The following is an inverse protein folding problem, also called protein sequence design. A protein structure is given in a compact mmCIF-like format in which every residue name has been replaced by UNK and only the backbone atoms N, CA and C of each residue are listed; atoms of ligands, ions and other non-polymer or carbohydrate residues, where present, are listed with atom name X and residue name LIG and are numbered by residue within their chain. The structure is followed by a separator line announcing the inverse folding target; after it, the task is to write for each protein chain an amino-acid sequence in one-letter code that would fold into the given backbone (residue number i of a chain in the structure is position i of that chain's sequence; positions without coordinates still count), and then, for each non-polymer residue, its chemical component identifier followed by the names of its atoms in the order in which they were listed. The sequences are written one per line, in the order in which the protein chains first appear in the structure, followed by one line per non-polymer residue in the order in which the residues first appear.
data_IF_637732764443
#
_entry.id   IF_637732764443
#
_cell.length_a   1.000
_cell.length_b   1.000
_cell.length_c   1.000
_cell.angle_alpha   90.00
_cell.angle_beta   90.00
_cell.angle_gamma   90.00
#
_symmetry.space_group_name_H-M   'P 1'
#
loop_
_entity.id
_entity.type
_entity.pdbx_description
1 polymer ?
#
# COMPACT_ATOMS: atom_id res chain seq x y z
N UNK A 1 -16.39 8.13 -2.71
CA UNK A 1 -14.64 8.92 -3.66
C UNK A 1 -15.11 9.91 -4.46
N UNK A 2 -13.79 11.09 -4.84
CA UNK A 2 -13.94 12.09 -5.80
C UNK A 2 -13.17 12.00 -6.86
N UNK A 3 -12.60 10.91 -7.46
CA UNK A 3 -12.05 10.00 -8.40
C UNK A 3 -11.93 8.46 -8.61
N UNK A 4 -12.43 8.30 -9.58
CA UNK A 4 -12.57 6.98 -10.20
C UNK A 4 -10.91 6.12 -9.63
N UNK A 5 -11.00 5.03 -9.26
CA UNK A 5 -9.61 4.37 -9.14
C UNK A 5 -9.30 2.66 -9.14
N UNK A 6 -8.20 2.45 -10.02
CA UNK A 6 -8.11 0.74 -9.73
C UNK A 6 -6.70 0.63 -9.12
N UNK A 7 -6.95 -0.54 -8.70
CA UNK A 7 -5.24 -1.17 -8.50
C UNK A 7 -4.88 -0.39 -7.09
N UNK A 8 -6.02 0.23 -6.28
CA UNK A 8 -5.65 0.47 -5.05
C UNK A 8 -5.38 -0.84 -3.82
N UNK A 9 -5.39 -0.21 -2.80
CA UNK A 9 -5.20 -1.40 -1.46
C UNK A 9 -6.44 -0.35 -0.54
N UNK A 10 -6.92 -1.68 -0.01
CA UNK A 10 -7.52 -1.69 1.44
C UNK A 10 -7.49 -1.97 2.52
N UNK A 11 -7.56 -1.13 3.60
CA UNK A 11 -7.57 -1.74 5.03
C UNK A 11 -8.68 -1.10 5.70
N UNK A 12 -8.91 -2.19 6.85
CA UNK A 12 -9.84 -1.84 7.61
C UNK A 12 -9.28 -0.84 8.82
N UNK A 13 -9.68 0.07 9.04
CA UNK A 13 -9.22 1.00 10.52
C UNK A 13 -10.34 1.17 10.97
N UNK A 14 -10.36 0.24 12.25
CA UNK A 14 -11.45 0.77 13.30
C UNK A 14 -12.83 0.47 12.51
N UNK A 15 -13.72 1.32 12.58
CA UNK A 15 -14.96 1.70 11.80
C UNK A 15 -14.76 2.31 10.34
N UNK A 16 -13.69 2.57 9.56
CA UNK A 16 -13.21 2.64 8.83
C UNK A 16 -12.85 2.45 7.29
N UNK A 17 -12.84 2.52 6.49
CA UNK A 17 -11.52 1.86 5.21
C UNK A 17 -10.77 2.83 5.18
N UNK A 18 -9.19 2.41 4.87
CA UNK A 18 -8.79 3.73 4.92
C UNK A 18 -7.95 2.64 3.27
N UNK A 19 -8.48 3.67 2.21
CA UNK A 19 -8.06 3.66 1.06
C UNK A 19 -6.64 4.40 0.14
N UNK A 20 -5.67 3.19 0.12
CA UNK A 20 -4.66 4.19 -0.45
C UNK A 20 -4.13 3.72 -2.09
N UNK A 21 -3.33 5.09 -2.77
CA UNK A 21 -2.75 5.01 -3.71
C UNK A 21 -4.02 4.53 -4.96
N UNK A 22 -3.55 3.92 -6.09
CA UNK A 22 -4.03 3.41 -6.89
C UNK A 22 -3.69 3.75 -8.19
N UNK A 23 -4.43 4.13 -9.60
CA UNK A 23 -4.76 4.56 -10.68
C UNK A 23 -5.73 5.27 -10.88
N UNK A 24 -5.57 6.22 -11.53
CA UNK A 24 -7.39 7.24 -12.14
C UNK A 24 -7.42 6.23 -13.39
N UNK A 25 -6.51 5.87 -14.42
CA UNK A 25 -6.76 5.08 -15.65
C UNK A 25 -5.86 4.07 -15.44
N UNK A 26 -5.85 2.92 -16.73
CA UNK A 26 -4.92 1.97 -16.67
C UNK A 26 -3.72 2.24 -16.99
N UNK A 27 -3.28 3.68 -17.01
CA UNK A 27 -1.30 4.11 -17.53
C UNK A 27 -1.03 4.58 -15.87
N UNK A 28 0.38 3.85 -16.13
CA UNK A 28 1.05 4.27 -14.77
C UNK A 28 1.39 5.51 -14.31
N UNK A 29 1.74 7.15 -15.18
CA UNK A 29 1.86 7.98 -14.92
C UNK A 29 0.52 8.65 -14.55
N UNK A 30 -0.59 7.98 -14.49
CA UNK A 30 -1.95 8.02 -13.64
C UNK A 30 -1.81 7.64 -11.71
N UNK A 31 -0.78 7.44 -11.46
CA UNK A 31 -0.81 6.53 -10.01
C UNK A 31 -0.69 7.80 -8.97
N UNK A 32 -1.64 7.27 -7.44
CA UNK A 32 -2.19 8.14 -7.24
C UNK A 32 -0.99 7.79 -5.34
N UNK A 33 -0.71 9.01 -4.94
CA UNK A 33 -0.44 8.97 -3.51
C UNK A 33 -1.57 9.08 -2.74
N UNK A 34 -2.50 9.06 -2.96
CA UNK A 34 -3.58 9.83 -2.15
C UNK A 34 -4.17 8.48 -1.06
N UNK A 35 -4.00 8.81 0.21
CA UNK A 35 -4.80 8.19 0.84
C UNK A 35 -6.12 8.75 1.46
N UNK A 36 -7.18 7.87 1.34
CA UNK A 36 -8.79 8.49 2.10
C UNK A 36 -9.10 7.23 2.84
N UNK A 37 -9.47 8.05 3.61
CA UNK A 37 -10.49 7.59 5.07
C UNK A 37 -11.81 7.60 4.81
N UNK A 38 -12.33 6.43 4.42
CA UNK A 38 -13.99 6.00 4.13
C UNK A 38 -14.51 5.90 5.83
N UNK A 39 -15.28 6.97 6.10
CA UNK A 39 -16.21 6.40 7.43
C UNK A 39 -17.58 5.96 6.59
N UNK A 40 -17.67 4.28 6.85
CA UNK A 40 -18.52 3.63 6.64
C UNK A 40 -19.85 3.87 7.33
N UNK A 41 -20.27 4.23 8.30
CA UNK A 41 -21.40 4.72 9.02
C UNK A 41 -21.93 6.29 8.14
N UNK A 42 -21.04 7.36 8.13
CA UNK A 42 -21.37 8.17 7.79
C UNK A 42 -21.66 8.29 6.09
N UNK A 43 -20.97 7.50 5.48
CA UNK A 43 -20.99 7.05 4.14
C UNK A 43 -20.11 8.63 3.55
N UNK A 44 -18.88 8.86 3.74
CA UNK A 44 -18.29 10.31 3.44
C UNK A 44 -16.94 10.05 3.90
N UNK A 45 -16.02 10.59 2.37
CA UNK A 45 -14.76 10.36 2.45
C UNK A 45 -14.00 11.53 2.91
N UNK A 46 -12.92 11.44 3.99
CA UNK A 46 -11.85 12.35 4.51
C UNK A 46 -10.59 12.10 4.01
N UNK A 47 -9.90 13.11 3.23
CA UNK A 47 -8.83 13.00 2.07
C UNK A 47 -7.52 13.04 3.60
N UNK A 48 -6.38 12.37 4.09
CA UNK A 48 -6.01 12.22 4.62
C UNK A 48 -4.33 12.91 4.06
N UNK A 49 -3.21 12.64 4.51
CA UNK A 49 -1.90 13.52 4.47
C UNK A 49 -1.65 12.61 3.11
N UNK A 50 -1.23 12.92 1.89
CA UNK A 50 -0.66 11.68 0.90
C UNK A 50 0.64 10.65 1.56
N UNK A 51 0.61 9.54 0.67
CA UNK A 51 2.26 8.73 0.58
C UNK A 51 3.64 9.85 -0.01
N UNK A 52 4.23 9.64 0.24
CA UNK A 52 5.81 10.14 0.19
C UNK A 52 6.00 9.73 -1.24
N UNK A 53 5.58 8.59 -2.35
CA UNK A 53 5.05 8.76 -3.44
C UNK A 53 4.05 7.92 -4.46
N UNK A 54 3.78 8.42 -5.24
CA UNK A 54 2.87 7.55 -5.90
C UNK A 54 2.72 5.89 -6.08
N UNK A 55 1.42 5.56 -6.18
CA UNK A 55 1.95 3.54 -5.87
C UNK A 55 0.67 3.22 -6.61
N UNK A 56 0.91 1.88 -7.17
CA UNK A 56 -0.09 1.10 -7.17
C UNK A 56 -0.02 -0.36 -7.43
N UNK A 57 -0.79 -1.45 -7.09
CA UNK A 57 -0.81 -2.67 -7.11
C UNK A 57 0.28 -2.69 -6.05
N UNK A 58 -0.04 -2.47 -4.71
CA UNK A 58 1.12 -2.81 -3.86
C UNK A 58 0.51 -3.24 -2.77
N UNK A 59 0.91 -4.05 -2.11
CA UNK A 59 0.08 -4.99 -0.71
C UNK A 59 0.21 -3.77 0.14
N UNK A 60 -0.38 -3.80 1.30
CA UNK A 60 -0.93 -3.32 2.41
C UNK A 60 -1.34 -4.35 3.29
N UNK A 61 -1.19 -3.83 4.77
CA UNK A 61 -1.55 -4.87 6.17
C UNK A 61 -1.92 -3.45 7.26
N UNK A 62 -2.55 -3.93 8.16
CA UNK A 62 -2.62 -3.41 9.43
C UNK A 62 -1.60 -3.30 10.63
N UNK A 63 -0.72 -2.58 11.11
CA UNK A 63 0.48 -2.57 12.29
C UNK A 63 0.18 -2.06 13.15
N UNK A 64 -1.01 -2.36 14.29
CA UNK A 64 -1.50 -1.22 15.12
C UNK A 64 -2.26 -0.02 14.96
N UNK A 65 -1.69 1.32 15.39
CA UNK A 65 -2.20 1.81 14.87
C UNK A 65 -1.38 2.40 13.46
N UNK A 66 -1.21 1.85 12.58
CA UNK A 66 -0.42 2.17 11.35
C UNK A 66 -0.66 1.20 10.26
N UNK A 67 -0.75 1.13 9.32
CA UNK A 67 -0.58 0.12 8.06
C UNK A 67 0.98 0.32 7.86
N UNK A 68 1.19 -0.98 6.51
CA UNK A 68 1.77 -0.60 5.93
C UNK A 68 1.99 -1.26 4.77
N UNK A 69 2.61 -0.11 3.91
CA UNK A 69 2.94 -0.50 2.23
C UNK A 69 3.79 -0.74 1.71
N UNK A 70 3.41 -1.91 1.03
CA UNK A 70 4.25 -3.13 0.59
C UNK A 70 4.21 -2.98 -1.15
N UNK A 71 5.63 -2.50 -1.69
CA UNK A 71 5.85 -2.63 -2.85
C UNK A 71 4.91 -2.16 -3.85
N UNK A 72 4.69 -2.77 -4.61
CA UNK A 72 3.64 -2.26 -6.07
C UNK A 72 4.31 -1.64 -6.90
N UNK A 73 4.06 -0.89 -7.40
CA UNK A 73 4.91 0.06 -9.32
C UNK A 73 4.05 1.72 -8.69
N UNK A 74 5.39 2.23 -8.86
CA UNK A 74 5.29 3.74 -9.54
C UNK A 74 4.59 4.68 -11.02
N UNK A 75 4.61 5.35 -10.50
CA UNK A 75 4.34 6.29 -11.92
C UNK A 75 4.49 6.55 -13.12
N UNK A 76 6.22 5.67 -13.30
CA UNK A 76 7.28 5.37 -13.98
C UNK A 76 6.99 3.56 -14.33
N UNK A 77 5.86 3.08 -14.21
CA UNK A 77 6.13 1.68 -13.83
C UNK A 77 7.48 0.42 -13.29
N UNK A 78 7.98 1.55 -12.78
CA UNK A 78 8.88 0.01 -12.00
C UNK A 78 8.60 -0.44 -11.26
N UNK A 79 8.88 -1.37 -10.90
CA UNK A 79 8.70 -2.08 -10.02
C UNK A 79 9.10 -1.70 -8.49
N UNK A 80 8.79 -1.77 -7.15
CA UNK A 80 9.36 -1.12 -5.89
C UNK A 80 9.30 -2.68 -5.20
N UNK A 81 10.50 -2.14 -3.97
CA UNK A 81 10.87 -3.00 -3.30
C UNK A 81 10.97 -2.00 -1.52
N UNK A 82 10.34 -1.00 -1.77
CA UNK A 82 10.08 0.00 -0.80
C UNK A 82 8.60 -0.30 0.05
N UNK A 83 9.16 -0.17 1.29
CA UNK A 83 8.28 -0.42 2.56
C UNK A 83 8.25 0.31 3.51
N UNK A 84 6.43 1.17 3.12
CA UNK A 84 6.76 2.51 4.61
C UNK A 84 5.32 2.24 5.18
N UNK A 85 5.99 2.41 6.28
CA UNK A 85 4.74 2.47 7.79
C UNK A 85 4.10 4.23 8.05
N UNK A 86 3.15 4.09 7.73
CA UNK A 86 2.22 5.07 7.77
C UNK A 86 1.15 5.40 9.17
N UNK A 87 1.17 6.08 9.83
CA UNK A 87 0.00 6.08 10.96
C UNK A 87 -0.97 6.89 10.64
N UNK A 88 -2.12 6.45 11.06
CA UNK A 88 -3.74 7.07 10.44
C UNK A 88 -3.69 7.94 11.62
N UNK A 89 -3.34 7.87 12.84
CA UNK A 89 -3.71 9.30 13.52
C UNK A 89 -2.97 10.73 13.00
N UNK A 90 -1.43 10.34 12.89
CA UNK A 90 -0.95 11.34 12.83
C UNK A 90 -0.32 11.63 11.29
N UNK A 91 -0.75 10.91 10.35
CA UNK A 91 -1.20 11.16 8.99
C UNK A 91 0.65 11.23 9.02
N UNK A 92 1.47 10.89 9.60
CA UNK A 92 2.63 10.92 9.29
C UNK A 92 3.03 9.37 8.39
N UNK A 93 4.30 9.40 7.68
CA UNK A 93 4.97 8.27 6.39
C UNK A 93 6.92 7.99 7.23
N UNK A 94 7.06 7.08 7.56
CA UNK A 94 8.62 6.68 7.37
C UNK A 94 8.41 5.86 6.79
N UNK A 95 9.95 5.25 6.12
CA UNK A 95 10.56 4.26 5.37
C UNK A 95 11.12 3.56 6.24
N UNK A 96 10.34 2.06 5.96
CA UNK A 96 11.00 1.17 6.53
C UNK A 96 12.06 0.17 5.74
N UNK A 97 13.18 -0.80 5.99
CA UNK A 97 13.72 -1.69 5.56
C UNK A 97 13.11 -1.91 4.25
N UNK A 98 13.98 -2.08 3.33
CA UNK A 98 13.97 -2.38 1.82
C UNK A 98 13.55 -4.09 1.83
N UNK A 99 12.69 -4.26 0.79
CA UNK A 99 12.24 -5.61 0.28
C UNK A 99 13.51 -6.40 -0.24
N UNK A 100 14.30 -7.49 -0.47
CA UNK A 100 15.43 -7.51 -1.01
C UNK A 100 14.89 -7.99 -2.73
N UNK A 101 13.59 -8.28 -3.06
CA UNK A 101 12.77 -8.39 -4.30
C UNK A 101 12.11 -7.40 -4.56
N UNK A 102 12.36 -6.68 -5.21
CA UNK A 102 11.59 -5.65 -6.30
C UNK A 102 9.90 -6.45 -6.52
N UNK A 103 8.80 -6.53 -6.58
CA UNK A 103 7.38 -7.10 -6.49
C UNK A 103 6.12 -5.91 -6.22
N UNK A 104 5.57 -6.55 -7.24
CA UNK A 104 4.17 -5.60 -7.22
C UNK A 104 2.97 -6.79 -7.90
N UNK A 105 1.98 -6.52 -7.11
CA UNK A 105 0.54 -7.82 -7.10
C UNK A 105 0.87 -8.51 -6.41
N UNK A 106 2.39 -8.61 -5.26
CA UNK A 106 1.97 -9.37 -4.59
C UNK A 106 0.87 -9.14 -3.00
N UNK A 107 1.00 -10.46 -1.97
CA UNK A 107 0.11 -10.42 -0.65
C UNK A 107 1.27 -10.11 0.34
N UNK A 108 0.20 -9.43 1.43
CA UNK A 108 1.02 -9.40 2.52
C UNK A 108 -0.26 -9.93 3.84
N UNK A 109 0.39 -10.30 5.23
CA UNK A 109 -0.31 -10.26 5.83
C UNK A 109 0.71 -10.27 7.59
N UNK A 110 0.08 -9.75 8.40
CA UNK A 110 0.69 -10.18 9.59
C UNK A 110 0.48 -11.20 10.13
N UNK A 111 1.65 -12.27 11.26
CA UNK A 111 1.34 -13.20 12.22
C UNK A 111 2.34 -12.81 12.99
N UNK A 112 1.67 -12.86 14.10
CA UNK A 112 2.49 -12.31 15.50
C UNK A 112 2.56 -11.15 15.17
N UNK A 113 4.10 -10.67 15.77
CA UNK A 113 4.82 -9.42 14.70
C UNK A 113 5.74 -9.74 13.97
N UNK A 114 5.26 -10.57 12.65
CA UNK A 114 6.22 -10.79 11.50
C UNK A 114 5.23 -9.96 10.10
N UNK A 115 5.88 -9.20 9.33
CA UNK A 115 4.97 -8.86 8.32
C UNK A 115 5.40 -9.68 7.43
N UNK A 116 4.59 -10.68 6.50
CA UNK A 116 5.11 -11.72 5.69
C UNK A 116 4.31 -11.25 4.24
N UNK A 117 5.42 -11.09 3.58
CA UNK A 117 5.03 -11.40 1.79
C UNK A 117 5.54 -11.89 0.77
N UNK A 118 4.12 -12.69 0.71
CA UNK A 118 4.35 -13.58 -0.57
C UNK A 118 3.89 -13.08 -2.20
N UNK A 119 4.80 -13.85 -3.04
CA UNK A 119 4.83 -13.58 -4.09
C UNK A 119 4.80 -12.54 -4.94
N UNK A 120 3.87 -12.45 -5.97
CA UNK A 120 3.72 -11.98 -6.75
C UNK A 120 4.58 -11.49 -7.85
N UNK A 121 5.12 -9.95 -9.01
CA UNK A 121 5.76 -10.29 -10.18
C UNK A 121 6.95 -9.52 -9.66
N UNK A 122 7.98 -10.01 -10.15
CA UNK A 122 9.52 -9.04 -10.34
C UNK A 122 9.63 -8.63 -11.93
N UNK A 123 11.09 -7.86 -11.62
CA UNK A 123 11.09 -7.92 -13.55
C UNK A 123 11.94 -9.02 -14.07
N UNK A 124 11.86 -9.99 -13.52
CA UNK A 124 12.57 -11.16 -13.96
C UNK A 124 11.42 -12.08 -14.15
N UNK A 125 10.07 -12.11 -13.70
CA UNK A 125 8.86 -12.59 -13.75
C UNK A 125 8.35 -12.98 -12.54
N UNK A 126 7.14 -13.92 -12.30
CA UNK A 126 6.86 -14.11 -11.35
C UNK A 126 7.17 -14.83 -9.95
N UNK A 127 6.95 -14.53 -8.97
CA UNK A 127 8.13 -14.72 -7.72
C UNK A 127 7.02 -15.57 -6.68
N UNK A 128 7.77 -17.00 -6.70
CA UNK A 128 7.35 -17.85 -5.84
C UNK A 128 7.96 -17.78 -4.26
N UNK A 129 8.89 -16.72 -3.88
CA UNK A 129 9.84 -16.25 -3.16
C UNK A 129 8.82 -15.43 -2.03
N UNK A 130 9.35 -15.93 -0.64
CA UNK A 130 8.25 -15.18 0.69
C UNK A 130 9.51 -14.63 1.26
N UNK A 131 9.13 -13.32 1.58
CA UNK A 131 9.88 -12.77 2.34
C UNK A 131 9.10 -11.98 3.65
N UNK A 132 10.12 -11.88 4.68
CA UNK A 132 9.22 -12.01 6.28
C UNK A 132 10.43 -10.54 6.65
N UNK A 133 9.45 -9.65 7.47
CA UNK A 133 10.18 -8.50 8.03
C UNK A 133 9.53 -8.71 9.48
N UNK A 134 10.21 -8.56 10.45
CA UNK A 134 10.00 -7.59 11.98
C UNK A 134 10.93 -6.30 12.16
N UNK A 135 10.08 -5.78 12.69
CA UNK A 135 10.67 -4.09 13.31
C UNK A 135 10.56 -3.74 14.55
#
# INVERSE_FOLDING_TARGET
MREPRQFHSTEIFDDNLLIVGGRTTTKSQESLSSVVLYDIKKNECKQLTPLPYEVSHMATVRWGDNIVVIGGVDKRDNKLDTVVIYNVKTEQSHLLPLMRCKRWGCTAVVIRNNIVVLGGVSEQGELKSVEAFNF
#
